data_IF_894167436640
#
_entry.id   IF_894167436640
#
_cell.length_a   1.000
_cell.length_b   1.000
_cell.length_c   1.000
_cell.angle_alpha   90.00
_cell.angle_beta   90.00
_cell.angle_gamma   90.00
#
_symmetry.space_group_name_H-M   'P 1'
#
loop_
_entity.id
_entity.type
_entity.pdbx_description
1 polymer ?
#
# COMPACT_ATOMS: atom_id res chain seq x y z
N UNK A 1 2.16 -0.09 -26.33
CA UNK A 1 2.15 -0.62 -25.57
C UNK A 1 1.19 -0.73 -24.37
N UNK A 2 0.81 -2.34 -23.54
CA UNK A 2 -0.30 -2.48 -23.04
C UNK A 2 0.10 -2.46 -21.84
N UNK A 3 0.22 -1.10 -20.86
CA UNK A 3 0.19 -1.30 -19.79
C UNK A 3 -0.77 -2.15 -19.15
N UNK A 4 -0.40 -2.67 -18.70
CA UNK A 4 -1.08 -3.85 -17.65
C UNK A 4 -0.90 -3.61 -16.52
N UNK A 5 -2.22 -2.63 -16.17
CA UNK A 5 -2.74 -2.79 -14.71
C UNK A 5 -2.71 -3.80 -14.35
N UNK A 6 -2.58 -4.35 -12.94
CA UNK A 6 -3.19 -5.17 -12.52
C UNK A 6 -3.93 -5.09 -11.47
N UNK A 7 -5.00 -5.19 -10.87
CA UNK A 7 -6.08 -5.13 -10.11
C UNK A 7 -5.66 -5.32 -8.44
N UNK A 8 -6.12 -4.20 -7.86
CA UNK A 8 -5.22 -4.27 -6.68
C UNK A 8 -5.30 -5.55 -5.57
N UNK A 9 -4.80 -5.87 -5.27
CA UNK A 9 -4.17 -7.57 -4.65
C UNK A 9 -3.73 -7.39 -3.24
N UNK A 10 -4.46 -7.09 -2.62
CA UNK A 10 -3.85 -7.48 -0.91
C UNK A 10 -2.98 -9.14 -0.69
N UNK A 11 -1.47 -8.93 -0.51
CA UNK A 11 -0.66 -10.20 -0.41
C UNK A 11 -0.60 -10.47 1.20
N UNK A 12 -0.71 -11.51 2.09
CA UNK A 12 -0.63 -11.62 2.92
C UNK A 12 1.46 -12.11 3.45
N UNK A 13 1.56 -11.21 4.13
CA UNK A 13 2.76 -11.08 4.54
C UNK A 13 2.66 -12.16 6.24
N UNK A 14 3.21 -12.87 6.49
CA UNK A 14 3.61 -13.56 7.50
C UNK A 14 5.08 -13.05 8.56
N UNK A 15 4.14 -12.61 9.62
CA UNK A 15 5.80 -12.06 10.36
C UNK A 15 4.88 -12.92 11.97
N UNK A 16 5.74 -13.52 12.79
CA UNK A 16 5.48 -14.19 13.62
C UNK A 16 5.43 -13.14 14.64
N UNK A 17 4.37 -12.74 15.34
CA UNK A 17 2.94 -14.04 15.59
C UNK A 17 2.15 -12.94 14.76
N UNK A 18 2.00 -12.18 13.50
CA UNK A 18 0.84 -11.50 13.11
C UNK A 18 1.34 -11.62 11.32
N UNK A 19 -0.22 -12.10 11.05
CA UNK A 19 -0.27 -12.05 9.21
C UNK A 19 -0.47 -10.57 9.32
N UNK A 20 0.19 -10.14 8.31
CA UNK A 20 -0.28 -8.82 7.61
C UNK A 20 -1.05 -8.59 6.28
N UNK A 21 -1.90 -8.37 5.80
CA UNK A 21 -2.61 -7.97 4.58
C UNK A 21 -1.81 -7.13 4.23
N UNK A 22 -0.86 -6.86 3.13
CA UNK A 22 -0.54 -5.52 2.24
C UNK A 22 -0.56 -5.68 0.79
N UNK A 23 -0.26 -4.64 -0.03
CA UNK A 23 -0.59 -4.33 -1.10
C UNK A 23 1.52 -3.65 -1.24
N UNK A 24 2.13 -4.06 -2.44
CA UNK A 24 3.39 -3.11 -2.73
C UNK A 24 2.90 -2.36 -3.74
N UNK A 25 3.31 -1.19 -3.58
CA UNK A 25 3.45 0.06 -4.40
C UNK A 25 4.20 -0.19 -5.34
N UNK A 26 3.86 -0.25 -6.96
CA UNK A 26 4.76 -0.58 -7.99
C UNK A 26 4.94 0.87 -8.57
N UNK A 27 6.04 1.23 -9.74
CA UNK A 27 6.21 1.71 -10.16
C UNK A 27 5.66 2.79 -11.55
N UNK A 28 4.04 1.70 -11.58
CA UNK A 28 3.26 2.19 -12.54
C UNK A 28 1.76 2.79 -11.27
N UNK A 29 1.79 2.87 -10.75
CA UNK A 29 0.68 2.83 -9.56
C UNK A 29 0.77 4.24 -10.03
N UNK A 30 -0.79 5.08 -9.98
CA UNK A 30 -1.02 6.26 -9.82
C UNK A 30 -1.82 6.66 -8.57
N UNK A 31 -0.80 7.21 -7.52
CA UNK A 31 -1.22 7.72 -6.34
C UNK A 31 -1.04 9.23 -6.13
N UNK A 32 -2.67 9.90 -6.10
CA UNK A 32 -2.87 11.32 -5.39
C UNK A 32 -2.88 11.01 -4.21
N UNK A 33 -1.39 12.15 -3.52
CA UNK A 33 -1.59 12.33 -2.50
C UNK A 33 -2.15 13.87 -1.41
N UNK A 34 -2.76 14.01 -0.71
CA UNK A 34 -2.35 15.27 0.11
C UNK A 34 -2.28 15.12 1.32
N UNK A 35 -1.08 16.54 1.60
CA UNK A 35 -0.14 16.52 2.89
C UNK A 35 -0.97 16.87 3.87
N UNK A 36 -2.14 17.37 3.74
CA UNK A 36 -3.07 18.59 4.31
C UNK A 36 -3.25 17.49 4.96
N UNK A 37 -4.28 16.55 4.84
CA UNK A 37 -5.28 16.04 5.38
C UNK A 37 -4.55 14.62 5.89
N UNK A 38 -3.44 13.93 5.37
CA UNK A 38 -2.39 13.01 5.37
C UNK A 38 -3.43 11.48 4.94
N UNK A 39 -4.25 11.63 3.50
CA UNK A 39 -4.81 11.06 2.77
C UNK A 39 -4.57 10.83 1.44
N UNK A 40 -4.12 9.82 1.25
CA UNK A 40 -3.78 8.90 -0.38
C UNK A 40 -4.72 8.60 -0.82
N UNK A 41 -4.90 8.42 -2.46
CA UNK A 41 -5.80 7.22 -3.04
C UNK A 41 -5.02 6.76 -4.23
N UNK A 42 -4.87 5.22 -3.92
CA UNK A 42 -4.40 4.30 -5.42
C UNK A 42 -5.55 4.33 -6.28
N UNK A 43 -5.20 4.61 -7.28
CA UNK A 43 -6.13 4.96 -8.64
C UNK A 43 -5.60 3.68 -9.81
N UNK A 44 -6.97 2.80 -10.08
CA UNK A 44 -6.13 1.94 -11.01
C UNK A 44 -7.29 2.11 -11.65
N UNK A 45 -7.28 1.34 -13.09
CA UNK A 45 -8.40 1.87 -13.90
C UNK A 45 -10.25 1.56 -13.81
N UNK A 46 -10.52 0.43 -13.19
CA UNK A 46 -11.50 -0.01 -12.16
C UNK A 46 -11.43 -0.17 -10.80
N UNK A 47 -10.59 0.41 -9.85
CA UNK A 47 -10.37 0.31 -8.87
C UNK A 47 -9.93 1.54 -8.16
N UNK A 48 -10.72 2.26 -6.79
CA UNK A 48 -9.91 3.38 -5.78
C UNK A 48 -9.87 3.15 -4.51
N UNK A 49 -8.40 3.21 -4.18
CA UNK A 49 -8.74 3.19 -2.57
C UNK A 49 -7.85 3.99 -2.47
N UNK A 50 -8.69 4.55 -1.31
CA UNK A 50 -8.65 5.11 0.02
C UNK A 50 -7.32 5.01 0.78
N UNK A 51 -6.70 5.72 1.20
CA UNK A 51 -5.78 5.16 2.55
C UNK A 51 -5.20 6.27 3.36
N UNK A 52 -5.05 6.30 4.97
CA UNK A 52 -4.07 7.31 5.53
C UNK A 52 -2.42 7.22 5.14
N UNK A 53 -2.06 8.30 4.92
CA UNK A 53 -0.36 8.10 4.28
C UNK A 53 0.33 9.75 5.52
N UNK A 54 1.09 9.44 6.02
CA UNK A 54 1.89 10.38 7.00
C UNK A 54 3.24 10.92 6.44
N UNK A 55 3.59 10.18 4.83
CA UNK A 55 4.50 10.58 4.16
C UNK A 55 4.03 10.46 2.80
N UNK A 56 4.45 11.09 1.65
CA UNK A 56 4.64 10.86 0.36
C UNK A 56 4.53 9.22 0.45
N UNK A 57 3.85 8.15 -0.24
CA UNK A 57 3.75 7.06 -1.17
C UNK A 57 4.82 7.13 -2.20
N UNK A 58 5.81 5.98 -2.06
CA UNK A 58 6.48 5.98 -3.48
C UNK A 58 6.42 4.54 -4.15
N UNK A 59 6.70 3.98 -5.26
CA UNK A 59 7.12 2.72 -5.63
C UNK A 59 7.88 1.86 -4.23
N UNK A 60 7.81 0.67 -4.14
CA UNK A 60 8.33 -0.30 -3.49
C UNK A 60 8.21 -0.08 -1.96
N UNK A 61 7.01 1.37 -1.38
CA UNK A 61 6.87 0.94 -0.46
C UNK A 61 5.73 -0.12 0.09
N UNK A 62 4.65 0.18 1.22
CA UNK A 62 3.35 -0.93 1.24
C UNK A 62 1.97 0.17 1.73
N UNK A 63 1.07 -0.46 1.21
CA UNK A 63 0.15 -0.22 1.35
C UNK A 63 -0.75 -0.81 2.22
N UNK A 64 -0.91 -0.94 3.86
CA UNK A 64 -1.14 -2.11 4.57
C UNK A 64 -2.38 -1.94 4.86
N UNK A 65 -3.04 -3.31 4.87
CA UNK A 65 -4.89 -3.18 5.51
C UNK A 65 -5.14 -3.86 6.26
N UNK A 66 -5.56 -3.06 7.94
CA UNK A 66 -5.87 -3.53 8.71
C UNK A 66 -7.38 -4.56 9.01
N UNK A 67 -8.21 -3.11 8.60
CA UNK A 67 -9.15 -3.50 8.06
C UNK A 67 -10.43 -2.10 7.07
N UNK A 68 -11.84 -2.84 6.43
CA UNK A 68 -12.56 -1.84 5.84
C UNK A 68 -12.27 -0.05 5.95
N UNK A 69 -12.08 0.25 7.82
CA UNK A 69 -12.07 1.97 8.02
C UNK A 69 -10.55 2.07 8.30
N UNK A 70 -9.66 1.30 8.37
CA UNK A 70 -8.00 0.76 8.44
C UNK A 70 -7.19 0.50 7.37
N UNK A 71 -7.12 1.32 6.58
CA UNK A 71 -5.92 1.26 5.27
C UNK A 71 -5.04 2.11 5.40
N UNK A 72 -3.44 1.97 5.21
CA UNK A 72 -2.66 2.87 5.64
C UNK A 72 -1.14 2.89 5.26
N UNK A 73 0.01 3.48 4.65
CA UNK A 73 1.01 3.33 4.24
C UNK A 73 1.86 2.96 4.81
N UNK A 74 3.39 2.52 4.76
CA UNK A 74 4.37 1.64 5.21
C UNK A 74 5.15 2.08 4.42
N UNK A 75 6.62 2.90 4.79
CA UNK A 75 7.61 2.82 4.09
C UNK A 75 7.97 1.74 3.88
N UNK A 76 9.21 1.45 3.25
CA UNK A 76 9.78 -0.10 2.28
C UNK A 76 10.73 -0.94 3.48
N UNK A 77 10.99 0.34 3.98
CA UNK A 77 12.33 -0.05 5.49
C UNK A 77 11.34 0.06 6.48
N UNK A 78 10.01 0.29 7.24
CA UNK A 78 9.69 -0.19 8.29
C UNK A 78 8.87 -1.38 8.09
N UNK A 79 8.01 -1.58 7.04
CA UNK A 79 7.64 -3.12 6.66
C UNK A 79 8.49 -4.14 6.99
N UNK A 80 9.92 -4.21 6.14
CA UNK A 80 10.47 -5.14 6.25
C UNK A 80 11.10 -5.52 7.65
N UNK A 81 11.28 -4.13 8.45
CA UNK A 81 11.89 -4.47 9.74
C UNK A 81 10.79 -5.74 10.68
N UNK A 82 9.58 -4.63 10.18
CA UNK A 82 8.49 -5.25 10.85
C UNK A 82 7.91 -6.88 10.59
N UNK A 83 8.27 -7.25 9.46
CA UNK A 83 7.92 -8.32 8.53
C UNK A 83 8.88 -9.16 8.23
N UNK A 84 8.58 -10.17 9.09
CA UNK A 84 10.03 -11.33 8.64
C UNK A 84 9.70 -12.00 7.62
N UNK A 85 10.12 -11.40 5.93
CA UNK A 85 9.84 -11.95 4.69
C UNK A 85 11.28 -13.00 4.87
N UNK A 86 10.40 -14.33 4.88
CA UNK A 86 11.30 -15.58 4.84
C UNK A 86 12.04 -15.90 3.85
#
# INVERSE_FOLDING_TARGET
MKDTFMPITFTDYNSKPIVRKAYEILEGDLIEYDTDTKQAILRHTNDVLPFVAYEQPKAGDYIVYLNEDDIYHCSSEVFKERNITT
#
